data_IF_001975434199
#
_entry.id   IF_001975434199
#
_cell.length_a   1.000
_cell.length_b   1.000
_cell.length_c   1.000
_cell.angle_alpha   90.00
_cell.angle_beta   90.00
_cell.angle_gamma   90.00
#
_symmetry.space_group_name_H-M   'P 1'
#
loop_
_entity.id
_entity.type
_entity.pdbx_description
1 polymer ?
#
# COMPACT_ATOMS: atom_id res chain seq x y z
N UNK A 1 14.60 0.01 20.20
CA UNK A 1 15.56 0.14 19.11
C UNK A 1 14.91 0.81 17.94
N UNK A 2 15.17 2.11 17.66
CA UNK A 2 14.82 2.71 16.52
C UNK A 2 15.63 2.64 15.35
N UNK A 3 15.37 1.34 14.72
CA UNK A 3 16.09 1.31 13.42
C UNK A 3 15.53 2.01 12.33
N UNK A 4 16.46 3.07 11.87
CA UNK A 4 17.07 3.86 10.78
C UNK A 4 17.16 2.59 9.56
N UNK A 5 16.18 2.01 9.05
CA UNK A 5 16.60 2.06 7.81
C UNK A 5 16.95 2.64 6.67
N UNK A 6 18.20 2.69 6.42
CA UNK A 6 18.62 3.77 5.20
C UNK A 6 18.27 3.46 3.87
N UNK A 7 17.97 2.28 3.88
CA UNK A 7 17.31 1.58 2.53
C UNK A 7 16.34 2.15 2.02
N UNK A 8 15.78 3.11 0.92
CA UNK A 8 14.17 3.38 0.41
C UNK A 8 13.71 2.23 -0.09
N UNK A 9 14.75 1.21 -0.99
CA UNK A 9 14.11 0.32 -1.96
C UNK A 9 14.04 -0.93 -1.02
N UNK A 10 12.44 -1.53 -0.96
CA UNK A 10 12.17 -2.51 -0.86
C UNK A 10 12.99 -4.02 -1.69
N UNK A 11 13.90 -4.86 -0.60
CA UNK A 11 14.24 -6.36 -1.01
C UNK A 11 13.69 -7.16 -2.06
N UNK A 12 13.84 -7.65 -2.78
CA UNK A 12 13.15 -8.85 -3.47
C UNK A 12 12.19 -9.85 -2.67
N UNK A 13 12.86 -10.26 -1.60
CA UNK A 13 12.02 -11.08 -0.42
C UNK A 13 11.11 -10.62 0.18
N UNK A 14 10.90 -9.04 0.20
CA UNK A 14 10.48 -7.91 0.54
C UNK A 14 8.95 -7.98 -0.14
N UNK A 15 9.26 -7.72 -1.19
CA UNK A 15 8.58 -7.78 -2.27
C UNK A 15 7.79 -8.87 -2.81
N UNK A 16 8.10 -10.04 -2.94
CA UNK A 16 7.32 -11.54 -2.80
C UNK A 16 6.78 -11.66 -1.62
N UNK A 17 7.23 -11.29 -0.42
CA UNK A 17 5.94 -11.61 0.76
C UNK A 17 4.89 -10.54 0.66
N UNK A 18 5.03 -9.17 -0.08
CA UNK A 18 3.81 -7.96 -0.33
C UNK A 18 3.11 -8.62 -1.33
N UNK A 19 3.99 -9.96 -2.23
CA UNK A 19 2.75 -10.70 -3.52
C UNK A 19 1.96 -11.35 -3.06
N UNK A 20 2.30 -11.99 -2.21
CA UNK A 20 1.68 -13.31 -1.18
C UNK A 20 0.65 -12.66 -0.50
N UNK A 21 0.79 -11.40 0.35
CA UNK A 21 -0.09 -11.00 1.03
C UNK A 21 -1.17 -10.24 0.49
N UNK A 22 -0.65 -9.18 -1.10
CA UNK A 22 -1.34 -8.51 -1.60
C UNK A 22 -2.05 -8.89 -3.26
N UNK A 23 -1.56 -9.81 -3.44
CA UNK A 23 -2.20 -10.41 -4.58
C UNK A 23 -2.19 -9.64 -6.08
N UNK A 24 -2.17 -8.25 -5.60
CA UNK A 24 -2.09 -6.87 -7.07
C UNK A 24 -2.08 -6.09 -6.53
N UNK A 25 -2.82 -4.88 -7.20
CA UNK A 25 -3.03 -3.80 -6.54
C UNK A 25 -4.37 -3.64 -5.61
N UNK A 26 -3.46 -2.98 -4.33
CA UNK A 26 -4.59 -3.04 -2.91
C UNK A 26 -5.30 -1.80 -3.13
N UNK A 27 -5.40 -0.90 -4.21
CA UNK A 27 -6.21 -0.08 -4.37
C UNK A 27 -7.49 -0.37 -4.50
N UNK A 28 -8.77 0.32 -4.02
CA UNK A 28 -10.12 -0.41 -4.22
C UNK A 28 -10.76 -0.50 -5.37
N UNK A 29 -11.34 -1.46 -5.77
CA UNK A 29 -11.68 -1.44 -7.21
C UNK A 29 -10.98 -2.01 -8.36
N UNK A 30 -9.41 -2.02 -8.20
CA UNK A 30 -8.38 -2.26 -9.00
C UNK A 30 -8.68 -3.75 -9.20
N UNK A 31 -7.65 -4.00 -10.91
CA UNK A 31 -7.43 -5.88 -10.77
C UNK A 31 -5.96 -5.70 -10.99
N UNK A 32 -5.47 -4.95 -11.17
CA UNK A 32 -4.02 -5.38 -11.80
C UNK A 32 -3.26 -6.46 -10.96
N UNK A 33 -2.78 -6.91 -11.47
CA UNK A 33 -2.10 -8.43 -11.04
C UNK A 33 -0.21 -7.96 -10.28
N UNK A 34 0.04 -8.40 -9.81
CA UNK A 34 1.50 -8.06 -8.93
C UNK A 34 2.48 -8.07 -9.89
N UNK A 35 2.59 -8.66 -11.12
CA UNK A 35 3.84 -8.35 -12.23
C UNK A 35 3.84 -6.74 -12.56
N UNK A 36 2.60 -6.40 -12.46
CA UNK A 36 2.31 -4.34 -12.94
C UNK A 36 2.32 -3.53 -11.64
N UNK A 37 2.46 -3.80 -10.40
CA UNK A 37 2.62 -3.70 -9.00
C UNK A 37 4.12 -2.63 -9.28
N UNK A 38 4.31 -1.45 -7.98
CA UNK A 38 5.43 -1.28 -7.62
C UNK A 38 4.78 -1.13 -5.89
N UNK A 39 6.15 -1.56 -5.19
CA UNK A 39 5.95 -1.33 -3.46
C UNK A 39 6.36 0.23 -2.90
N UNK A 40 4.80 0.13 -2.44
CA UNK A 40 4.55 1.63 -2.12
C UNK A 40 4.65 1.93 -0.53
N UNK A 41 5.37 2.72 0.30
CA UNK A 41 5.16 3.04 1.35
C UNK A 41 4.07 3.29 1.99
N UNK A 42 3.90 2.84 3.71
CA UNK A 42 2.31 3.22 3.48
C UNK A 42 2.63 4.78 4.49
N UNK A 43 3.60 4.88 5.58
CA UNK A 43 4.39 6.22 5.88
C UNK A 43 5.47 6.19 4.45
N UNK A 44 5.77 7.14 4.21
CA UNK A 44 6.93 7.66 3.06
C UNK A 44 7.88 7.77 4.01
N UNK A 45 8.90 6.86 3.20
CA UNK A 45 10.49 6.68 3.53
C UNK A 45 10.86 8.22 3.98
N UNK A 46 10.25 9.11 3.57
CA UNK A 46 10.85 10.20 3.33
C UNK A 46 10.65 11.11 4.55
N UNK A 47 9.25 10.85 5.54
CA UNK A 47 9.00 11.48 6.61
C UNK A 47 9.57 9.99 7.92
N UNK A 48 10.73 9.20 7.62
CA UNK A 48 11.38 8.48 8.48
C UNK A 48 10.57 6.86 8.26
N UNK A 49 9.53 6.83 7.68
CA UNK A 49 8.91 5.70 7.32
C UNK A 49 10.06 4.31 6.79
N UNK A 50 9.73 2.92 7.64
CA UNK A 50 10.88 2.11 7.47
C UNK A 50 10.58 1.02 6.65
N UNK A 51 10.93 0.70 5.92
CA UNK A 51 11.05 0.05 4.28
C UNK A 51 10.91 -1.47 4.99
N UNK A 52 9.87 -1.92 5.50
CA UNK A 52 9.35 -3.06 6.10
C UNK A 52 8.27 -3.82 5.67
N UNK A 53 7.79 -4.94 5.38
CA UNK A 53 7.05 -5.61 4.96
C UNK A 53 5.30 -4.66 5.34
N UNK A 54 5.48 -4.41 6.78
CA UNK A 54 4.44 -3.81 7.49
C UNK A 54 3.83 -2.35 7.23
N UNK A 55 5.24 -1.71 6.89
CA UNK A 55 4.83 -0.13 6.23
C UNK A 55 5.19 -0.48 4.33
N UNK A 56 4.83 -1.07 3.87
CA UNK A 56 5.03 -1.74 2.37
C UNK A 56 3.27 -2.10 1.95
N UNK A 57 3.05 -1.52 0.64
CA UNK A 57 2.19 -2.55 0.12
C UNK A 57 1.78 -2.15 -1.48
N UNK A 58 1.31 -3.14 -2.15
CA UNK A 58 1.40 -3.28 -3.60
C UNK A 58 0.29 -2.40 -4.56
N UNK A 59 0.86 -1.61 -5.16
CA UNK A 59 0.44 -0.16 -6.28
C UNK A 59 0.19 -0.34 -7.34
N UNK A 60 -0.24 -0.26 -8.35
CA UNK A 60 -0.14 -0.14 -9.69
C UNK A 60 0.28 1.21 -10.24
N UNK A 61 1.03 1.58 -11.14
CA UNK A 61 1.82 2.60 -11.79
C UNK A 61 0.59 3.68 -11.79
N UNK A 62 -0.81 3.45 -12.46
CA UNK A 62 -2.01 4.56 -12.29
C UNK A 62 -1.88 4.92 -11.04
N UNK A 63 -2.30 4.20 -10.14
CA UNK A 63 -3.11 4.65 -8.98
C UNK A 63 -1.87 5.16 -7.79
N UNK A 64 -0.53 4.45 -8.56
CA UNK A 64 1.07 4.78 -7.46
C UNK A 64 1.01 6.65 -7.66
N UNK A 65 0.67 6.57 -9.07
CA UNK A 65 0.55 8.58 -9.37
C UNK A 65 -0.37 9.09 -8.82
N UNK A 66 -2.02 9.02 -9.13
CA UNK A 66 -2.93 9.25 -8.69
C UNK A 66 -3.13 9.17 -7.52
N UNK A 67 -3.38 8.53 -6.49
CA UNK A 67 -4.14 7.91 -5.33
C UNK A 67 -3.97 9.62 -4.81
N UNK A 68 -2.60 10.28 -4.24
CA UNK A 68 -2.61 11.57 -3.63
C UNK A 68 -3.23 12.53 -3.77
N UNK A 69 -3.08 12.26 -5.57
CA UNK A 69 -4.20 14.48 -6.08
C UNK A 69 -5.73 13.75 -5.93
N UNK A 70 -6.13 12.30 -5.92
CA UNK A 70 -6.94 11.99 -5.28
C UNK A 70 -7.86 12.00 -3.74
N UNK A 71 -6.80 12.30 -3.30
CA UNK A 71 -6.82 12.15 -1.38
C UNK A 71 -7.29 11.39 -0.75
N UNK A 72 -6.74 10.04 -1.98
CA UNK A 72 -6.55 8.81 -1.39
C UNK A 72 -5.03 8.71 -0.63
N UNK A 73 -5.36 7.98 1.12
CA UNK A 73 -4.29 7.54 1.66
C UNK A 73 -4.18 5.86 1.63
N UNK A 74 -2.94 5.32 1.84
CA UNK A 74 -2.94 4.24 2.25
C UNK A 74 -3.03 3.85 3.58
N UNK A 75 -3.46 3.26 4.48
CA UNK A 75 -3.52 2.43 5.72
C UNK A 75 -3.09 0.89 5.98
N UNK A 76 -2.60 0.72 6.75
CA UNK A 76 -2.37 -1.07 7.23
C UNK A 76 -3.28 -1.18 8.48
N UNK A 77 -4.51 -2.14 8.13
CA UNK A 77 -5.46 -2.49 9.16
C UNK A 77 -5.13 -3.92 9.38
N UNK A 78 -5.21 -4.41 10.28
CA UNK A 78 -4.86 -5.85 10.99
C UNK A 78 -4.09 -6.64 9.91
N UNK A 79 -2.87 -5.60 9.59
CA UNK A 79 -1.70 -6.42 8.66
C UNK A 79 -2.28 -6.28 7.53
N UNK A 80 -3.39 -6.14 6.78
CA UNK A 80 -3.78 -5.98 5.57
C UNK A 80 -3.61 -4.57 5.29
N UNK A 81 -3.49 -4.54 3.52
CA UNK A 81 -3.27 -2.77 3.27
C UNK A 81 -4.95 -2.49 3.07
N UNK A 82 -5.58 -1.12 3.42
CA UNK A 82 -6.83 -0.71 3.09
C UNK A 82 -6.47 0.86 2.76
N UNK A 83 -7.70 1.68 2.18
CA UNK A 83 -7.42 3.07 1.81
C UNK A 83 -8.60 3.89 2.14
N UNK A 84 -8.21 4.80 3.11
CA UNK A 84 -9.01 5.77 3.45
C UNK A 84 -8.98 6.50 2.32
N UNK A 85 -10.37 7.08 1.62
CA UNK A 85 -10.98 7.76 1.19
C UNK A 85 -11.06 9.21 1.61
N UNK A 86 -11.03 10.11 0.54
CA UNK A 86 -10.77 11.57 0.72
C UNK A 86 -12.22 11.87 1.92
N UNK A 87 -12.43 12.51 2.98
CA UNK A 87 -13.52 13.47 3.36
C UNK A 87 -14.39 13.99 2.27
N UNK A 88 -14.83 14.39 1.14
CA UNK A 88 -15.92 14.33 0.11
C UNK A 88 -16.43 13.22 -0.41
N UNK A 89 -15.80 11.96 -0.63
CA UNK A 89 -16.27 11.01 -1.01
C UNK A 89 -16.97 10.33 0.09
N UNK A 90 -16.21 10.16 1.33
CA UNK A 90 -16.83 9.61 2.92
C UNK A 90 -16.66 10.50 4.14
N UNK A 91 -17.22 11.04 4.73
CA UNK A 91 -16.82 12.15 5.77
C UNK A 91 -16.11 11.75 6.73
N UNK A 92 -16.49 9.80 7.04
CA UNK A 92 -15.98 9.42 8.32
C UNK A 92 -14.56 8.61 7.83
N UNK A 93 -14.05 8.77 6.66
CA UNK A 93 -13.05 8.15 5.72
C UNK A 93 -12.99 6.55 5.83
N UNK A 94 -14.23 5.84 5.95
CA UNK A 94 -13.90 4.65 6.56
C UNK A 94 -12.93 3.70 5.43
N UNK A 95 -11.89 2.79 6.08
CA UNK A 95 -10.76 1.98 5.33
C UNK A 95 -11.64 1.41 4.42
N UNK A 96 -10.94 0.92 3.34
CA UNK A 96 -11.90 0.13 2.46
C UNK A 96 -10.35 -0.60 1.22
N UNK A 97 -11.06 -1.91 2.03
CA UNK A 97 -9.84 -3.07 1.19
C UNK A 97 -10.67 -3.52 -0.15
N UNK A 98 -9.52 -3.72 -0.79
CA UNK A 98 -9.66 -4.25 -2.37
C UNK A 98 -10.06 -6.03 -1.96
N UNK A 99 -11.44 -6.27 -2.65
CA UNK A 99 -11.72 -7.46 -2.52
C UNK A 99 -11.68 -8.61 -3.29
N UNK A 100 -10.35 -8.19 -4.15
CA UNK A 100 -10.14 -8.87 -4.86
C UNK A 100 -8.58 -9.39 -4.95
N UNK A 101 -8.24 -8.64 -4.16
CA UNK A 101 -6.53 -9.33 -3.07
C UNK A 101 -7.27 -10.25 -2.57
N UNK A 102 -5.98 -11.21 -2.73
CA UNK A 102 -6.18 -12.33 -2.52
C UNK A 102 -6.66 -12.20 -1.02
N UNK A 103 -7.48 -13.16 -0.59
CA UNK A 103 -7.55 -13.13 1.40
C UNK A 103 -6.64 -14.35 1.40
N UNK A 104 -5.48 -14.13 1.54
CA UNK A 104 -3.96 -15.00 2.20
C UNK A 104 -5.23 -15.68 4.15
#
# INVERSE_FOLDING_TARGET
LTHTDTRRLFTETQRLAMIARDGGCTFPGCDVPPAWTQAHHITDHARGGPTTIANGTLVCGHHHRTHTRQGWRSVMTDGRPAWLPPPWLDPKQRPRTNPRTRPG
#
